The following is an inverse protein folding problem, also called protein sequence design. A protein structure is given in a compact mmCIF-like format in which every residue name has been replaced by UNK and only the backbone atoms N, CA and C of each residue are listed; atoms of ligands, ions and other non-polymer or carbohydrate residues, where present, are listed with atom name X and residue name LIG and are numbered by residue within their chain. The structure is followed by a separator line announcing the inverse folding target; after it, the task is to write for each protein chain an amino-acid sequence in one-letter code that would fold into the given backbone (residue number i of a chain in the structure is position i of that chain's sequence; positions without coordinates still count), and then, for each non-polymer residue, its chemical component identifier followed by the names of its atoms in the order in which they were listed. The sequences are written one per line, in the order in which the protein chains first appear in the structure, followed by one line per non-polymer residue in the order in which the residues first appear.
data_IF_263406148348
#
_entry.id   IF_263406148348
#
_cell.length_a   1.000
_cell.length_b   1.000
_cell.length_c   1.000
_cell.angle_alpha   90.00
_cell.angle_beta   90.00
_cell.angle_gamma   90.00
#
_symmetry.space_group_name_H-M   'P 1'
#
loop_
_entity.id
_entity.type
_entity.pdbx_description
1 polymer ?
#
# COMPACT_ATOMS: atom_id res chain seq x y z
N UNK A 1 20.66 8.27 -12.19
CA UNK A 1 21.13 8.29 -10.68
C UNK A 1 19.86 8.47 -9.76
N UNK A 2 18.97 7.20 -9.94
CA UNK A 2 18.04 7.67 -8.77
C UNK A 2 18.35 8.24 -7.19
N UNK A 3 17.66 9.23 -6.83
CA UNK A 3 17.70 9.50 -5.49
C UNK A 3 17.16 8.87 -4.39
N UNK A 4 17.96 8.14 -3.37
CA UNK A 4 18.07 7.16 -2.19
C UNK A 4 16.42 7.55 -2.08
N UNK A 5 16.38 8.69 -1.46
CA UNK A 5 14.66 9.43 -0.89
C UNK A 5 13.56 9.08 -1.66
N UNK A 6 13.98 9.19 -2.95
CA UNK A 6 12.75 8.87 -3.62
C UNK A 6 12.27 7.65 -4.15
N UNK A 7 13.51 6.26 -4.12
CA UNK A 7 13.71 5.29 -4.16
C UNK A 7 12.75 4.69 -2.66
N UNK A 8 12.79 5.42 -1.84
CA UNK A 8 12.73 4.86 -0.51
C UNK A 8 10.75 5.15 -0.64
N UNK A 9 10.26 6.23 -0.96
CA UNK A 9 8.90 6.84 -1.41
C UNK A 9 8.41 5.17 -2.36
N UNK A 10 8.70 5.31 -3.40
CA UNK A 10 8.44 4.49 -4.28
C UNK A 10 8.48 2.86 -3.77
N UNK A 11 9.45 2.28 -3.09
CA UNK A 11 9.32 1.07 -1.89
C UNK A 11 7.68 1.50 -1.10
N UNK A 12 8.33 2.57 -0.67
CA UNK A 12 7.45 2.53 1.09
C UNK A 12 5.69 2.19 0.17
N UNK A 13 5.36 2.90 -1.08
CA UNK A 13 3.99 3.04 -1.78
C UNK A 13 3.36 1.31 -1.67
N UNK A 14 4.67 0.85 -2.71
CA UNK A 14 4.45 -0.53 -3.21
C UNK A 14 4.29 -1.94 -1.45
N UNK A 15 4.95 -1.34 -0.37
CA UNK A 15 4.70 -2.02 0.57
C UNK A 15 3.42 -1.66 1.37
N UNK A 16 3.28 -0.45 0.90
CA UNK A 16 1.68 -0.29 1.89
C UNK A 16 0.66 -1.08 0.97
N UNK A 17 0.79 -0.62 -0.72
CA UNK A 17 -0.43 -1.76 -0.90
C UNK A 17 -0.02 -2.98 -0.94
N UNK A 18 0.92 -3.68 -0.78
CA UNK A 18 0.87 -5.20 -1.01
C UNK A 18 1.26 -5.63 0.48
N UNK A 19 1.07 -5.15 1.49
CA UNK A 19 1.10 -5.45 2.29
C UNK A 19 -0.42 -5.08 3.07
N UNK A 20 -1.17 -4.10 2.60
CA UNK A 20 -2.71 -3.63 2.75
C UNK A 20 -3.48 -5.35 2.16
N UNK A 21 -3.32 -5.22 0.83
CA UNK A 21 -3.74 -6.83 0.35
C UNK A 21 -3.38 -7.76 1.00
N UNK A 22 -2.44 -7.93 1.21
CA UNK A 22 -1.74 -9.52 1.67
C UNK A 22 -2.86 -9.49 3.28
N UNK A 23 -2.69 -8.43 3.92
CA UNK A 23 -3.54 -8.77 5.34
C UNK A 23 -5.26 -8.98 4.60
N UNK A 24 -6.01 -8.49 3.90
CA UNK A 24 -7.36 -8.78 3.58
C UNK A 24 -7.08 -10.39 2.69
N UNK A 25 -6.39 -10.68 2.42
CA UNK A 25 -6.47 -12.19 1.59
C UNK A 25 -6.10 -13.49 2.42
N UNK A 26 -4.77 -12.38 3.28
CA UNK A 26 -4.53 -13.74 4.48
C UNK A 26 -5.18 -13.38 5.50
N UNK A 27 -6.30 -13.61 6.00
CA UNK A 27 -7.02 -13.77 6.94
C UNK A 27 -6.79 -12.54 8.02
N UNK A 28 -6.85 -11.53 7.67
CA UNK A 28 -6.43 -10.45 9.02
C UNK A 28 -5.62 -10.62 9.89
N UNK A 29 -4.52 -11.91 9.90
CA UNK A 29 -3.66 -11.93 10.33
C UNK A 29 -2.64 -10.41 11.07
N UNK A 30 -2.64 -10.37 11.97
CA UNK A 30 -1.87 -9.20 12.97
C UNK A 30 -0.29 -8.86 12.06
N UNK A 31 0.45 -10.00 11.91
CA UNK A 31 1.81 -10.23 11.31
C UNK A 31 1.92 -9.47 10.12
N UNK A 32 1.16 -9.45 8.99
CA UNK A 32 0.76 -8.77 8.30
C UNK A 32 0.62 -7.25 8.51
N UNK A 33 0.25 -6.66 9.14
CA UNK A 33 0.53 -5.61 9.26
C UNK A 33 1.75 -4.24 9.57
N UNK A 34 2.98 -5.42 9.62
CA UNK A 34 4.26 -5.06 9.46
C UNK A 34 4.29 -4.33 8.24
N UNK A 35 3.84 -5.55 7.13
CA UNK A 35 4.48 -4.63 5.74
C UNK A 35 4.14 -3.55 5.57
N UNK A 36 2.65 -2.92 5.75
CA UNK A 36 2.15 -1.82 5.42
C UNK A 36 2.33 -0.66 5.94
N UNK A 37 3.52 -0.94 7.27
CA UNK A 37 3.66 -0.19 8.53
C UNK A 37 5.27 0.26 8.20
N UNK A 38 5.90 -0.99 8.09
CA UNK A 38 7.18 -0.78 6.94
C UNK A 38 7.22 0.36 5.93
N UNK A 39 6.19 0.16 5.20
CA UNK A 39 5.69 1.01 4.29
C UNK A 39 5.64 2.51 3.86
N UNK A 40 5.02 2.53 5.13
CA UNK A 40 4.52 4.13 5.74
C UNK A 40 5.68 4.75 6.95
N UNK A 41 6.51 4.19 7.16
CA UNK A 41 7.84 4.52 7.58
C UNK A 41 9.06 5.06 6.23
N UNK A 42 8.83 4.28 5.88
CA UNK A 42 9.27 4.28 4.11
C UNK A 42 8.78 5.42 3.53
N UNK A 43 7.62 6.07 3.13
CA UNK A 43 6.79 7.56 3.00
C UNK A 43 7.79 8.21 3.76
N UNK A 44 7.51 8.21 5.34
CA UNK A 44 8.20 9.43 6.29
C UNK A 44 9.05 10.19 5.56
N UNK A 45 10.27 9.08 5.55
CA UNK A 45 11.68 9.10 5.38
C UNK A 45 11.77 9.84 4.01
N UNK A 46 10.81 9.22 3.38
CA UNK A 46 11.21 10.05 2.02
C UNK A 46 11.38 11.65 1.52
N UNK A 47 11.97 12.08 0.48
CA UNK A 47 12.01 14.11 0.59
C UNK A 47 11.00 14.42 0.26
N UNK A 48 9.87 13.77 -0.20
CA UNK A 48 8.62 14.69 -0.66
C UNK A 48 8.39 15.48 0.63
N UNK A 49 6.65 16.38 0.31
CA UNK A 49 6.14 17.21 1.12
C UNK A 49 5.49 16.79 1.59
N UNK A 50 5.50 17.21 3.02
CA UNK A 50 4.72 16.20 4.56
C UNK A 50 2.96 16.38 3.85
N UNK A 51 2.50 16.92 2.68
CA UNK A 51 0.95 17.19 2.84
C UNK A 51 1.09 15.25 1.41
N UNK A 52 2.07 15.62 0.85
CA UNK A 52 2.34 14.00 -0.23
C UNK A 52 2.88 12.83 0.77
N UNK A 53 3.25 12.92 1.49
CA UNK A 53 3.15 11.92 2.52
C UNK A 53 2.59 10.99 3.37
N UNK A 54 1.08 12.36 3.67
CA UNK A 54 0.57 12.33 4.65
C UNK A 54 -0.76 11.49 3.72
N UNK A 55 -1.01 12.12 2.24
CA UNK A 55 -2.06 11.74 1.85
C UNK A 55 -1.72 10.55 0.97
N UNK A 56 -0.52 9.73 1.29
CA UNK A 56 -0.33 8.45 0.36
C UNK A 56 -0.48 7.12 1.52
N UNK A 57 0.02 7.84 3.14
CA UNK A 57 -0.43 6.87 4.42
C UNK A 57 -1.50 6.81 4.38
N UNK A 58 -2.50 7.36 4.29
CA UNK A 58 -3.92 7.35 4.84
C UNK A 58 -4.58 6.96 3.62
N UNK A 59 -4.42 7.86 2.18
CA UNK A 59 -5.27 7.39 0.97
C UNK A 59 -4.75 5.81 -0.03
N UNK A 60 -3.58 5.14 -0.29
CA UNK A 60 -3.31 4.31 -0.74
C UNK A 60 -4.04 3.15 0.06
N UNK A 61 -3.79 3.09 1.27
CA UNK A 61 -4.06 1.74 1.70
C UNK A 61 -5.68 1.39 1.58
N UNK A 62 -6.84 2.99 1.71
CA UNK A 62 -7.92 2.79 1.04
C UNK A 62 -8.01 2.57 -0.19
N UNK A 63 -7.71 3.58 -0.78
CA UNK A 63 -7.85 2.87 -2.48
C UNK A 63 -7.39 1.28 -2.55
N UNK A 64 -6.14 0.99 -2.22
CA UNK A 64 -5.45 -0.20 -2.62
C UNK A 64 -7.25 -1.66 -2.02
N UNK A 65 -7.71 -1.57 -0.86
CA UNK A 65 -8.48 -1.81 -0.54
C UNK A 65 -10.27 -2.14 -1.29
N UNK A 66 -10.16 -1.10 -2.16
CA UNK A 66 -11.38 -0.57 -2.82
C UNK A 66 -10.99 -1.56 -3.59
N UNK A 67 -9.88 -0.74 -4.85
CA UNK A 67 -9.32 -1.87 -5.70
C UNK A 67 -9.34 -3.66 -6.05
N UNK A 68 -8.86 -3.74 -4.82
CA UNK A 68 -8.67 -4.90 -4.75
C UNK A 68 -10.22 -5.83 -4.82
N UNK A 69 -11.37 -5.35 -4.24
CA UNK A 69 -12.68 -6.23 -3.95
C UNK A 69 -13.33 -5.62 -5.47
N UNK A 70 -12.87 -4.72 -6.15
CA UNK A 70 -13.56 -4.18 -7.28
C UNK A 70 -12.97 -5.37 -8.22
N UNK A 71 -11.71 -5.53 -8.53
CA UNK A 71 -10.83 -7.03 -9.01
C UNK A 71 -11.65 -7.47 -8.75
N UNK A 72 -11.69 -8.45 -7.52
CA UNK A 72 -12.18 -10.09 -7.08
C UNK A 72 -13.87 -9.91 -7.85
N UNK A 73 -15.08 -8.84 -7.58
CA UNK A 73 -15.72 -8.79 -7.64
C UNK A 73 -15.85 -9.25 -9.42
N UNK A 74 -14.60 -7.77 -10.40
CA UNK A 74 -15.44 -8.26 -11.27
C UNK A 74 -14.84 -9.33 -11.96
N UNK A 75 -13.63 -10.44 -11.66
CA UNK A 75 -13.25 -11.19 -11.63
C UNK A 75 -13.90 -12.79 -11.36
N UNK A 76 -14.11 -12.69 -10.23
CA UNK A 76 -15.36 -13.36 -9.90
C UNK A 76 -17.15 -13.52 -10.94
N UNK A 77 -17.42 -12.66 -11.60
CA UNK A 77 -18.48 -12.45 -12.39
C UNK A 77 -18.34 -12.97 -14.18
N UNK A 78 -16.66 -13.56 -14.57
CA UNK A 78 -16.23 -13.55 -15.37
C UNK A 78 -16.11 -15.22 -15.48
N UNK A 79 -16.19 -15.81 -14.43
CA UNK A 79 -16.16 -17.20 -13.89
C UNK A 79 -17.55 -18.11 -14.04
N UNK A 80 -18.37 -17.36 -14.64
CA UNK A 80 -19.64 -18.56 -14.37
C UNK A 80 -19.92 -18.45 -15.85
#
# INVERSE_FOLDING_TARGET
MMKIKSLQYFLGLLMIISGTILFYLLGYSWLWLIIPITGMVLVALSDKSIWLKAFTIVLVPVLSIVVFFLVLILTSNEAI
#
